data_IF_790105393530
#
_entry.id   IF_790105393530
#
_cell.length_a   1.000
_cell.length_b   1.000
_cell.length_c   1.000
_cell.angle_alpha   90.00
_cell.angle_beta   90.00
_cell.angle_gamma   90.00
#
_symmetry.space_group_name_H-M   'P 1'
#
loop_
_entity.id
_entity.type
_entity.pdbx_description
1 polymer ?
#
# COMPACT_ATOMS: atom_id res chain seq x y z
N UNK A 1 -8.03 13.08 -11.97
CA UNK A 1 -8.85 12.01 -12.03
C UNK A 1 -9.78 11.26 -12.89
N UNK A 2 -9.14 10.91 -14.33
CA UNK A 2 -9.96 10.49 -15.29
C UNK A 2 -10.40 9.23 -15.02
N UNK A 3 -10.22 8.13 -14.36
CA UNK A 3 -10.53 7.33 -13.32
C UNK A 3 -10.46 6.51 -12.23
N UNK A 4 -10.96 6.35 -11.31
CA UNK A 4 -10.64 5.56 -10.36
C UNK A 4 -9.83 4.07 -10.06
N UNK A 5 -9.41 3.29 -11.06
CA UNK A 5 -8.64 2.35 -11.34
C UNK A 5 -7.34 2.31 -11.74
N UNK A 6 -6.75 3.84 -11.88
CA UNK A 6 -4.80 3.71 -12.50
C UNK A 6 -4.84 3.40 -13.31
N UNK A 7 -5.29 3.37 -14.34
CA UNK A 7 -4.78 3.08 -15.59
C UNK A 7 -5.05 3.93 -16.83
N UNK A 8 -5.30 4.93 -16.41
CA UNK A 8 -4.95 5.96 -17.34
C UNK A 8 -3.02 6.58 -16.73
N UNK A 9 -2.19 6.55 -17.32
CA UNK A 9 -0.91 6.86 -17.50
C UNK A 9 -0.83 8.60 -17.08
N UNK A 10 -1.78 9.34 -17.39
CA UNK A 10 -1.46 10.97 -16.77
C UNK A 10 -2.40 10.83 -15.61
N UNK A 11 -2.98 9.45 -14.50
CA UNK A 11 -3.13 10.11 -13.26
C UNK A 11 -1.42 10.28 -12.50
N UNK A 12 -1.48 11.30 -12.08
CA UNK A 12 -0.59 11.43 -11.18
C UNK A 12 -1.05 11.97 -9.91
N UNK A 13 -0.82 10.72 -8.79
CA UNK A 13 -1.46 10.66 -7.95
C UNK A 13 -0.02 10.49 -6.76
N UNK A 14 0.28 11.33 -6.21
CA UNK A 14 1.52 11.75 -4.66
C UNK A 14 1.25 10.91 -4.13
N UNK A 15 2.67 10.71 -3.57
CA UNK A 15 2.53 9.66 -2.42
C UNK A 15 2.45 10.62 -1.14
N UNK A 16 2.23 12.02 -0.98
CA UNK A 16 1.64 12.51 0.33
C UNK A 16 0.08 12.48 -0.12
N UNK A 17 -0.59 12.66 -1.16
CA UNK A 17 -1.87 12.68 -1.58
C UNK A 17 -2.36 11.18 -0.97
N UNK A 18 -1.68 10.03 -1.66
CA UNK A 18 -2.32 9.07 -0.89
C UNK A 18 -2.01 8.50 0.78
N UNK A 19 -1.01 8.89 1.05
CA UNK A 19 -1.01 9.14 2.63
C UNK A 19 -1.81 10.38 3.65
N UNK A 20 -2.15 10.91 3.02
CA UNK A 20 -3.35 12.35 3.65
C UNK A 20 -4.38 11.57 3.56
N UNK A 21 -5.05 10.45 2.73
CA UNK A 21 -6.17 9.89 2.42
C UNK A 21 -5.94 8.76 3.26
N UNK A 22 -5.33 8.04 3.40
CA UNK A 22 -4.85 7.14 4.54
C UNK A 22 -5.35 7.43 6.08
N UNK A 23 -4.77 8.21 5.92
CA UNK A 23 -4.54 9.15 7.66
C UNK A 23 -6.21 9.90 7.81
N UNK A 24 -6.18 10.67 6.99
CA UNK A 24 -8.56 10.69 6.84
C UNK A 24 -8.71 9.40 7.33
N UNK A 25 -8.98 8.53 6.60
CA UNK A 25 -9.95 6.87 6.71
C UNK A 25 -9.58 6.99 8.38
N UNK A 26 -8.28 6.98 8.43
CA UNK A 26 -7.59 6.32 9.91
C UNK A 26 -8.39 7.45 11.41
N UNK A 27 -9.03 8.40 10.84
CA UNK A 27 -9.90 9.57 11.78
C UNK A 27 -10.67 9.17 12.73
N UNK A 28 -10.60 8.70 14.17
CA UNK A 28 -12.01 8.59 14.52
C UNK A 28 -12.88 8.95 14.47
N UNK A 29 -12.88 10.98 14.56
CA UNK A 29 -13.98 11.75 13.77
C UNK A 29 -14.60 11.40 12.96
N UNK A 30 -14.05 10.48 11.98
CA UNK A 30 -14.65 9.66 10.39
C UNK A 30 -15.03 8.58 10.14
N UNK A 31 -15.86 8.29 11.17
CA UNK A 31 -15.92 6.42 11.16
C UNK A 31 -16.17 5.81 9.77
N UNK A 32 -17.26 6.45 8.82
CA UNK A 32 -17.68 6.17 7.58
C UNK A 32 -16.57 6.02 6.99
N UNK A 33 -15.62 6.72 6.80
CA UNK A 33 -14.10 5.99 5.87
C UNK A 33 -13.77 4.89 6.52
N UNK A 34 -13.41 4.48 7.48
CA UNK A 34 -12.83 3.09 7.90
C UNK A 34 -13.24 1.62 7.13
N UNK A 35 -13.87 1.94 6.18
CA UNK A 35 -13.92 0.42 5.08
C UNK A 35 -12.90 0.53 4.10
N UNK A 36 -12.59 1.85 4.01
CA UNK A 36 -10.99 2.14 3.17
C UNK A 36 -9.92 1.18 3.46
N UNK A 37 -9.50 1.48 4.67
CA UNK A 37 -8.82 0.72 5.22
C UNK A 37 -8.95 -0.52 5.51
N UNK A 38 -10.60 -1.18 5.94
CA UNK A 38 -10.78 -2.94 6.32
C UNK A 38 -10.72 -3.39 4.93
N UNK A 39 -10.83 -2.46 3.54
CA UNK A 39 -11.35 -3.40 2.94
C UNK A 39 -9.75 -3.54 2.14
N UNK A 40 -8.60 -3.31 2.63
CA UNK A 40 -7.33 -3.25 2.04
C UNK A 40 -6.92 -4.91 2.15
N UNK A 41 -6.26 -5.30 1.08
CA UNK A 41 -5.21 -6.92 1.06
C UNK A 41 -4.46 -6.95 2.35
N UNK A 42 -4.82 -7.72 3.01
CA UNK A 42 -3.87 -8.45 4.29
C UNK A 42 -2.81 -9.31 3.96
N UNK A 43 -1.08 -8.70 4.21
CA UNK A 43 -0.23 -9.46 4.29
C UNK A 43 -0.16 -10.90 4.23
N UNK A 44 0.07 -12.07 3.66
CA UNK A 44 -0.18 -13.59 3.69
C UNK A 44 -1.33 -14.30 3.75
N UNK A 45 -2.65 -13.10 3.88
CA UNK A 45 -3.82 -13.59 3.78
C UNK A 45 -4.60 -13.06 2.95
N UNK A 46 -4.91 -12.23 2.16
CA UNK A 46 -6.19 -11.93 0.91
C UNK A 46 -5.50 -11.11 0.35
N UNK A 47 -6.14 -11.18 -1.62
CA UNK A 47 -6.29 -10.43 -2.03
C UNK A 47 -4.55 -10.32 -2.65
N UNK A 48 -4.56 -9.63 -3.09
CA UNK A 48 -2.69 -9.49 -3.94
C UNK A 48 -2.04 -9.33 -3.03
N UNK A 49 -1.64 -9.54 -1.70
CA UNK A 49 -0.82 -9.99 -0.88
C UNK A 49 -0.63 -11.36 0.20
N UNK A 50 -1.92 -12.14 -0.81
CA UNK A 50 -2.41 -13.34 0.22
C UNK A 50 -0.47 -14.69 -0.31
N UNK A 51 0.06 -14.13 -0.74
CA UNK A 51 1.15 -14.73 -1.72
C UNK A 51 2.75 -14.09 -1.33
N UNK A 52 2.15 -13.14 -0.52
CA UNK A 52 3.80 -12.10 0.19
C UNK A 52 4.12 -12.28 1.59
N UNK A 53 4.95 -11.71 1.69
CA UNK A 53 5.29 -11.66 3.07
C UNK A 53 5.20 -12.59 4.23
N UNK A 54 5.54 -14.23 3.23
CA UNK A 54 5.63 -15.51 4.37
C UNK A 54 6.90 -15.31 5.43
N UNK A 55 7.99 -14.75 5.20
CA UNK A 55 9.00 -14.20 5.91
C UNK A 55 9.01 -13.32 7.02
N UNK A 56 7.96 -12.57 7.00
CA UNK A 56 8.11 -11.34 7.63
C UNK A 56 6.81 -10.82 7.72
N UNK A 57 6.30 -9.92 8.40
CA UNK A 57 4.87 -8.69 8.39
C UNK A 57 3.87 -9.39 8.26
N UNK A 58 3.50 -10.69 8.05
CA UNK A 58 2.29 -11.31 7.88
C UNK A 58 1.41 -10.78 8.85
N UNK A 59 -0.14 -10.20 8.23
CA UNK A 59 -0.85 -9.80 9.16
C UNK A 59 -0.32 -8.17 9.33
N UNK A 60 0.88 -7.72 9.28
CA UNK A 60 0.93 -6.67 9.81
C UNK A 60 0.78 -5.27 9.00
N UNK A 61 1.21 -5.72 7.77
CA UNK A 61 0.50 -4.62 6.40
C UNK A 61 -0.16 -5.33 5.44
N UNK A 62 -1.18 -4.04 5.60
CA UNK A 62 -2.40 -4.16 4.77
C UNK A 62 -2.04 -3.27 4.01
N UNK A 63 -2.52 -3.46 2.20
CA UNK A 63 -1.93 -2.30 1.32
C UNK A 63 -2.70 -2.85 0.14
N UNK A 64 -3.41 -1.81 -0.99
CA UNK A 64 -3.48 -1.65 -2.17
C UNK A 64 -2.46 -1.96 -3.18
N UNK A 65 -2.38 -2.90 -4.02
CA UNK A 65 -0.85 -3.48 -4.97
C UNK A 65 -1.67 -2.30 -6.08
N UNK A 66 -0.42 -1.43 -7.17
CA UNK A 66 -1.14 -0.58 -8.59
C UNK A 66 0.35 -1.23 -9.12
N UNK A 67 0.08 -2.34 -10.21
CA UNK A 67 0.94 -2.69 -11.76
C UNK A 67 0.64 -2.58 -12.94
N UNK A 68 1.50 -1.68 -13.32
CA UNK A 68 1.36 -1.16 -14.80
C UNK A 68 2.84 -1.17 -15.52
N UNK A 69 3.04 -1.34 -16.52
CA UNK A 69 4.42 -1.50 -17.87
C UNK A 69 4.92 -0.15 -16.92
N UNK A 70 5.83 -0.64 -16.23
CA UNK A 70 6.84 1.16 -16.11
C UNK A 70 6.48 1.45 -14.87
N UNK A 71 5.57 1.10 -13.99
CA UNK A 71 5.22 1.57 -12.73
C UNK A 71 4.52 0.61 -11.57
N UNK A 72 5.25 0.43 -10.44
CA UNK A 72 4.52 -0.12 -9.35
C UNK A 72 4.43 0.65 -7.92
N UNK A 73 3.61 0.24 -7.12
CA UNK A 73 2.98 1.13 -6.43
C UNK A 73 2.45 -0.06 -5.20
N UNK A 74 3.12 0.61 -4.00
CA UNK A 74 1.86 -0.38 -3.05
C UNK A 74 2.14 0.76 -1.83
N UNK A 75 0.25 1.24 -1.74
CA UNK A 75 0.10 1.91 -0.34
C UNK A 75 -0.58 1.26 0.55
N UNK A 76 -1.00 1.69 1.61
CA UNK A 76 -1.49 1.38 3.19
C UNK A 76 -0.86 1.84 4.42
N UNK A 77 -1.41 0.46 5.15
CA UNK A 77 -1.13 0.58 6.55
C UNK A 77 -0.32 -0.08 7.03
N UNK A 78 0.52 0.08 7.92
CA UNK A 78 1.54 -0.76 8.62
C UNK A 78 1.42 -0.47 10.15
N UNK A 79 1.12 -1.90 11.21
CA UNK A 79 1.22 -1.83 12.47
C UNK A 79 2.04 -2.28 13.08
N UNK A 80 3.17 -1.40 13.55
CA UNK A 80 4.37 -1.44 14.56
C UNK A 80 4.41 -2.23 15.23
N UNK A 81 5.44 -3.09 16.24
CA UNK A 81 5.42 -3.90 17.17
C UNK A 81 4.58 -3.39 18.32
N UNK A 82 5.22 -1.78 18.46
CA UNK A 82 4.88 -1.05 19.74
C UNK A 82 3.27 -0.44 19.70
N UNK A 83 2.80 -0.84 18.73
CA UNK A 83 1.18 -1.15 18.22
C UNK A 83 1.12 0.23 17.62
N UNK A 84 1.78 0.96 17.14
CA UNK A 84 1.40 2.32 16.33
C UNK A 84 1.13 1.83 15.07
N UNK A 85 -0.23 2.81 14.02
CA UNK A 85 -0.27 2.73 13.50
C UNK A 85 0.73 3.96 12.10
N UNK A 86 1.14 2.96 11.06
CA UNK A 86 1.51 3.83 9.93
C UNK A 86 1.29 4.41 8.71
N UNK A 87 0.46 5.16 8.25
CA UNK A 87 0.22 4.85 6.82
C UNK A 87 1.49 5.00 5.65
N UNK A 88 1.80 4.63 4.56
CA UNK A 88 2.42 4.81 3.84
C UNK A 88 1.99 4.98 2.22
N UNK A 89 3.02 5.11 1.22
CA UNK A 89 2.87 4.83 0.04
C UNK A 89 4.14 5.15 -0.95
N UNK A 90 4.52 3.89 -1.32
CA UNK A 90 5.50 3.64 -2.27
C UNK A 90 5.12 3.83 -3.52
N UNK A 91 6.00 4.66 -4.53
CA UNK A 91 5.57 4.84 -6.15
C UNK A 91 7.07 4.86 -7.21
N UNK A 92 7.37 4.00 -7.86
CA UNK A 92 8.09 3.45 -8.22
C UNK A 92 7.87 3.19 -10.07
N UNK A 93 8.45 4.58 -10.36
CA UNK A 93 8.37 4.88 -12.05
C UNK A 93 9.37 4.44 -12.88
N UNK A 94 9.25 3.74 -14.13
CA UNK A 94 10.90 3.36 -15.16
C UNK A 94 11.12 2.22 -14.78
N UNK A 95 10.01 1.24 -13.77
CA UNK A 95 10.60 0.27 -13.51
C UNK A 95 11.07 -1.15 -14.94
N UNK A 96 11.95 -1.61 -15.17
CA UNK A 96 12.28 -2.36 -15.61
C UNK A 96 11.33 -3.57 -15.87
N UNK A 97 11.87 -4.19 -14.63
CA UNK A 97 11.26 -5.24 -14.19
C UNK A 97 10.44 -5.39 -13.24
N UNK A 98 9.13 -5.84 -13.25
CA UNK A 98 7.95 -5.07 -12.26
C UNK A 98 8.03 -6.52 -10.94
N UNK A 99 8.77 -7.52 -11.07
CA UNK A 99 8.83 -8.46 -10.10
C UNK A 99 10.09 -7.98 -8.96
N UNK A 100 11.19 -7.44 -9.09
CA UNK A 100 11.87 -7.01 -8.47
C UNK A 100 11.49 -5.48 -8.43
N UNK A 101 11.15 -4.82 -8.59
CA UNK A 101 10.15 -3.31 -7.77
C UNK A 101 9.29 -3.91 -6.76
N UNK A 102 8.01 -4.56 -7.55
CA UNK A 102 7.37 -5.38 -6.58
C UNK A 102 8.35 -5.66 -5.11
N UNK A 103 8.95 -7.00 -5.39
CA UNK A 103 9.76 -7.30 -4.31
C UNK A 103 10.80 -5.89 -3.28
N UNK A 104 10.95 -5.08 -4.29
CA UNK A 104 11.79 -3.74 -3.39
C UNK A 104 10.81 -3.29 -2.30
N UNK A 105 8.97 -3.06 -3.37
CA UNK A 105 8.54 -2.52 -2.43
C UNK A 105 8.12 -2.97 -1.14
N UNK A 106 8.15 -4.55 -1.42
CA UNK A 106 8.02 -5.65 0.30
C UNK A 106 8.88 -5.35 0.86
N UNK A 107 10.02 -5.07 0.46
CA UNK A 107 11.46 -5.37 1.85
C UNK A 107 11.23 -3.78 2.42
N UNK A 108 10.46 -2.84 1.59
CA UNK A 108 10.45 -1.43 1.94
C UNK A 108 9.13 -1.28 3.14
N UNK A 109 8.29 -1.69 3.15
CA UNK A 109 7.21 -2.06 4.10
C UNK A 109 7.35 -3.41 4.61
N UNK A 110 8.35 -3.68 4.74
CA UNK A 110 9.16 -4.60 6.03
C UNK A 110 9.83 -4.03 6.98
N UNK A 111 10.29 -2.73 6.39
CA UNK A 111 12.06 -1.96 6.98
C UNK A 111 10.65 -1.41 8.57
N UNK A 112 9.15 -0.89 8.05
CA UNK A 112 8.52 -0.07 8.52
C UNK A 112 8.24 -0.99 10.08
N UNK A 113 8.13 -2.15 9.74
CA UNK A 113 7.90 -3.09 10.98
C UNK A 113 8.72 -3.27 12.16
N UNK A 114 9.91 -2.69 11.71
CA UNK A 114 11.41 -2.71 12.36
C UNK A 114 11.41 -1.64 13.65
#
# INVERSE_FOLDING_TARGET
FHDGSGLDRTDLISADLLTALLAEAADPARPQLRPVLTGLPVAHFTGTLAGRYTDGAAGLVRAKTGTLTGVNTLAGTVTTPDGRLLGFAFLANDTTDAWSAQSALDRAATTLVS
#
